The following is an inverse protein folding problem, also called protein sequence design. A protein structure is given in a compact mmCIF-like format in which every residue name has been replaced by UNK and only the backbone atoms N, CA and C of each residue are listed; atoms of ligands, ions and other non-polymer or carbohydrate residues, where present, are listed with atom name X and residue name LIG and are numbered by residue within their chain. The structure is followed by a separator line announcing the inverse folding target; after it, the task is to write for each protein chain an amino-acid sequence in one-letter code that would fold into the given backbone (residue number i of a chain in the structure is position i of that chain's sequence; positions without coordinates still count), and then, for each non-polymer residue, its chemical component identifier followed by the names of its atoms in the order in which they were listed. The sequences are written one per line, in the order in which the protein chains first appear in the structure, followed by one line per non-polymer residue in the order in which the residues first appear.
data_IF_009863297348
#
_entry.id   IF_009863297348
#
_cell.length_a   1.000
_cell.length_b   1.000
_cell.length_c   1.000
_cell.angle_alpha   90.00
_cell.angle_beta   90.00
_cell.angle_gamma   90.00
#
_symmetry.space_group_name_H-M   'P 1'
#
loop_
_entity.id
_entity.type
_entity.pdbx_description
1 polymer ?
#
# COMPACT_ATOMS: atom_id res chain seq x y z
N UNK A 1 -18.89 -8.86 -16.46
CA UNK A 1 -17.81 -8.43 -15.88
C UNK A 1 -17.42 -9.02 -14.88
N UNK A 2 -15.86 -9.02 -14.60
CA UNK A 2 -15.69 -9.65 -13.68
C UNK A 2 -14.96 -9.77 -12.09
N UNK A 3 -16.45 -10.15 -11.39
CA UNK A 3 -16.49 -9.86 -10.33
C UNK A 3 -15.18 -9.90 -9.06
N UNK A 4 -14.42 -8.78 -8.28
CA UNK A 4 -14.01 -8.44 -7.41
C UNK A 4 -13.69 -9.88 -6.87
N UNK A 5 -12.80 -10.93 -7.04
CA UNK A 5 -12.42 -11.77 -5.88
C UNK A 5 -11.67 -11.61 -4.58
N UNK A 6 -12.74 -11.85 -3.60
CA UNK A 6 -12.48 -11.32 -2.08
C UNK A 6 -10.95 -12.20 -2.10
N UNK A 7 -11.37 -13.74 -2.32
CA UNK A 7 -10.46 -14.69 -2.02
C UNK A 7 -9.14 -14.16 -2.66
N UNK A 8 -8.72 -13.91 -4.11
CA UNK A 8 -7.84 -13.53 -4.57
C UNK A 8 -6.94 -11.95 -3.60
N UNK A 9 -7.98 -11.30 -3.24
CA UNK A 9 -7.15 -9.75 -2.65
C UNK A 9 -6.23 -10.60 -1.27
N UNK A 10 -7.42 -11.48 -0.78
CA UNK A 10 -7.01 -11.90 1.07
C UNK A 10 -5.77 -12.51 0.59
N UNK A 11 -5.53 -13.23 -0.37
CA UNK A 11 -4.58 -14.31 -0.45
C UNK A 11 -3.07 -13.43 -1.02
N UNK A 12 -2.82 -12.61 -1.64
CA UNK A 12 -1.99 -11.80 -1.81
C UNK A 12 -1.84 -10.74 -0.59
N UNK A 13 -2.81 -10.41 -0.13
CA UNK A 13 -2.20 -10.01 1.95
C UNK A 13 -1.69 -11.20 2.45
N UNK A 14 -2.09 -11.59 2.28
CA UNK A 14 -1.60 -12.77 3.11
C UNK A 14 0.09 -12.90 2.98
N UNK A 15 0.62 -12.71 1.60
CA UNK A 15 1.85 -12.80 0.87
C UNK A 15 2.55 -11.77 1.52
N UNK A 16 1.67 -10.74 1.36
CA UNK A 16 2.70 -9.10 1.67
C UNK A 16 3.13 -9.48 3.40
N UNK A 17 1.76 -9.84 4.23
CA UNK A 17 1.87 -10.34 5.53
C UNK A 17 3.10 -10.92 5.82
N UNK A 18 3.50 -12.08 5.04
CA UNK A 18 4.52 -13.10 5.37
C UNK A 18 5.69 -12.66 4.84
N UNK A 19 6.06 -11.96 3.76
CA UNK A 19 7.03 -10.84 3.38
C UNK A 19 7.28 -10.09 4.14
N UNK A 20 6.44 -9.04 4.76
CA UNK A 20 6.65 -8.15 5.80
C UNK A 20 7.36 -8.69 6.94
N UNK A 21 7.05 -9.85 7.66
CA UNK A 21 7.74 -10.54 8.72
C UNK A 21 8.93 -11.16 8.06
N UNK A 22 9.08 -11.51 6.80
CA UNK A 22 10.61 -11.66 6.58
C UNK A 22 11.46 -10.71 6.46
N UNK A 23 10.89 -9.64 6.28
CA UNK A 23 11.84 -7.76 5.69
C UNK A 23 12.13 -7.66 7.63
N UNK A 24 11.14 -7.94 8.20
CA UNK A 24 11.52 -7.60 9.68
C UNK A 24 12.57 -7.92 9.94
N UNK A 25 12.22 -9.32 10.06
CA UNK A 25 13.97 -10.41 10.37
C UNK A 25 14.81 -9.94 9.83
N UNK A 26 14.99 -10.17 8.54
CA UNK A 26 16.20 -9.64 8.16
C UNK A 26 17.01 -8.66 8.04
N UNK A 27 15.76 -7.34 8.20
CA UNK A 27 16.33 -6.20 8.75
C UNK A 27 17.06 -5.53 9.65
N UNK A 28 16.86 -6.49 10.79
CA UNK A 28 17.52 -6.42 12.25
C UNK A 28 19.26 -6.51 11.84
N UNK A 29 19.81 -6.96 10.79
CA UNK A 29 20.50 -7.45 10.44
C UNK A 29 21.81 -6.70 9.66
N UNK A 30 22.96 -5.90 9.91
CA UNK A 30 23.55 -5.19 9.37
C UNK A 30 24.74 -5.55 8.63
N UNK A 31 24.64 -6.39 7.61
CA UNK A 31 25.32 -7.25 7.00
C UNK A 31 24.52 -6.82 5.50
N UNK A 32 25.68 -7.65 4.96
CA UNK A 32 25.15 -7.06 2.86
C UNK A 32 24.32 -7.64 2.33
N UNK A 33 24.66 -9.29 2.70
CA UNK A 33 23.50 -10.30 2.40
C UNK A 33 22.41 -9.99 2.60
N UNK A 34 21.94 -9.48 4.00
CA UNK A 34 20.70 -9.70 4.69
C UNK A 34 20.37 -7.42 4.47
N UNK A 35 20.74 -7.12 4.32
CA UNK A 35 20.24 -5.78 3.29
C UNK A 35 19.83 -5.79 1.88
N UNK A 36 20.60 -6.74 1.42
CA UNK A 36 19.90 -6.74 -0.12
C UNK A 36 18.94 -7.59 -0.19
N UNK A 37 18.49 -8.89 0.64
CA UNK A 37 17.58 -9.71 1.02
C UNK A 37 16.24 -8.83 1.48
N UNK A 38 16.74 -7.47 2.36
CA UNK A 38 15.60 -6.89 2.86
C UNK A 38 15.19 -5.87 1.44
N UNK A 39 15.51 -5.36 0.81
CA UNK A 39 15.70 -4.64 0.13
C UNK A 39 14.99 -5.35 -1.18
N UNK A 40 15.05 -7.05 -1.35
CA UNK A 40 14.01 -7.85 -2.66
C UNK A 40 12.74 -8.20 -1.95
N UNK A 41 12.82 -8.39 -0.34
CA UNK A 41 12.03 -8.02 -0.17
C UNK A 41 10.38 -6.77 -0.17
N UNK A 42 11.48 -6.25 0.78
CA UNK A 42 10.68 -4.66 0.34
C UNK A 42 10.08 -4.43 -1.73
N UNK A 43 11.19 -4.52 -2.27
CA UNK A 43 10.59 -4.79 -3.78
C UNK A 43 9.46 -5.49 -4.11
N UNK A 44 9.08 -6.36 -3.35
CA UNK A 44 8.11 -7.85 -3.57
C UNK A 44 7.04 -7.00 -3.02
N UNK A 45 6.99 -6.65 -1.77
CA UNK A 45 6.11 -6.61 -1.39
C UNK A 45 5.08 -4.90 -2.22
N UNK A 46 6.56 -3.90 -2.65
CA UNK A 46 5.42 -2.93 -3.45
C UNK A 46 5.28 -3.61 -4.68
N UNK A 47 5.28 -4.50 -5.29
CA UNK A 47 5.39 -4.79 -6.68
C UNK A 47 3.46 -5.95 -6.04
N UNK A 48 3.18 -6.37 -4.88
CA UNK A 48 2.07 -7.18 -5.09
C UNK A 48 1.33 -6.14 -4.32
N UNK A 49 1.40 -4.94 -3.71
CA UNK A 49 0.79 -3.49 -3.61
C UNK A 49 -0.22 -3.05 -4.55
N UNK A 50 1.24 -2.83 -5.43
CA UNK A 50 0.65 -2.33 -6.89
C UNK A 50 -0.23 -2.92 -7.93
N UNK A 51 -0.38 -4.61 -7.29
CA UNK A 51 -0.72 -5.87 -7.99
C UNK A 51 -2.24 -5.42 -7.48
N UNK A 52 -2.31 -5.07 -5.99
CA UNK A 52 -3.76 -5.02 -5.92
C UNK A 52 -4.69 -3.64 -5.75
N UNK A 53 -3.99 -2.49 -6.64
CA UNK A 53 -4.21 -1.63 -6.89
C UNK A 53 -5.14 -1.48 -7.95
N UNK A 54 -4.45 -2.83 -9.54
CA UNK A 54 -4.85 -3.23 -10.54
C UNK A 54 -5.75 -4.51 -10.07
N UNK A 55 -5.96 -5.15 -9.30
CA UNK A 55 -6.73 -6.20 -9.76
C UNK A 55 -8.08 -5.65 -9.18
N UNK A 56 -8.35 -4.63 -8.03
CA UNK A 56 -9.55 -4.04 -7.59
C UNK A 56 -10.11 -3.27 -8.70
N UNK A 57 -9.08 -2.39 -9.72
CA UNK A 57 -10.16 -1.30 -10.48
C UNK A 57 -10.51 -2.15 -12.02
N UNK A 58 -9.96 -3.44 -11.95
CA UNK A 58 -10.08 -4.26 -13.27
C UNK A 58 -9.67 -3.78 -14.58
N UNK A 59 -9.19 -2.07 -14.74
CA UNK A 59 -8.48 -1.15 -15.97
C UNK A 59 -7.89 -1.91 -16.81
N UNK A 60 -7.67 -2.71 -17.49
CA UNK A 60 -7.22 -3.01 -18.75
C UNK A 60 -5.79 -3.35 -18.51
N UNK A 61 -6.06 -4.39 -17.67
CA UNK A 61 -4.65 -5.56 -18.16
C UNK A 61 -4.84 -6.54 -18.96
N UNK A 62 -4.87 -6.17 -20.53
CA UNK A 62 -4.61 -6.42 -21.53
C UNK A 62 -4.42 -8.21 -21.08
N UNK A 63 -4.90 -9.72 -21.42
CA UNK A 63 -4.60 -10.49 -21.17
C UNK A 63 -3.08 -11.36 -21.92
N UNK A 64 -2.40 -10.51 -22.42
CA UNK A 64 -1.12 -10.55 -23.12
C UNK A 64 -0.38 -9.99 -21.35
N UNK A 65 -0.85 -8.38 -20.96
CA UNK A 65 -0.10 -7.93 -19.99
C UNK A 65 0.03 -8.56 -18.45
N UNK A 66 -1.02 -9.47 -18.45
CA UNK A 66 -1.24 -10.46 -17.36
C UNK A 66 -0.12 -11.42 -16.89
N UNK A 67 0.62 -11.92 -18.33
CA UNK A 67 1.36 -12.39 -18.19
C UNK A 67 2.90 -11.77 -18.34
N UNK A 68 2.86 -10.66 -18.78
CA UNK A 68 4.37 -9.80 -18.38
C UNK A 68 4.22 -9.06 -17.69
N UNK A 69 3.92 -9.34 -16.47
CA UNK A 69 4.16 -8.31 -15.20
C UNK A 69 5.33 -7.98 -15.00
N UNK A 70 5.73 -6.94 -15.50
CA UNK A 70 6.80 -6.04 -15.61
C UNK A 70 6.18 -4.61 -14.65
N UNK A 71 7.05 -4.35 -13.68
CA UNK A 71 7.34 -3.90 -12.74
C UNK A 71 7.37 -2.19 -12.61
N UNK A 72 8.05 -1.96 -14.00
CA UNK A 72 7.90 -0.71 -14.40
C UNK A 72 6.44 -0.22 -14.85
N UNK A 73 6.46 -0.72 -15.94
CA UNK A 73 4.49 -0.60 -15.88
C UNK A 73 3.42 -0.38 -15.03
N UNK A 74 4.06 -1.16 -13.90
CA UNK A 74 2.82 -0.75 -12.84
C UNK A 74 3.30 0.48 -12.01
N UNK A 75 4.53 0.63 -11.82
CA UNK A 75 4.85 1.50 -11.43
C UNK A 75 4.30 2.82 -12.49
N UNK A 76 4.85 2.77 -13.64
CA UNK A 76 4.16 4.02 -14.85
C UNK A 76 2.54 4.19 -14.56
N UNK A 77 1.98 3.23 -14.53
CA UNK A 77 0.22 3.17 -14.04
C UNK A 77 0.34 3.86 -12.97
N UNK A 78 0.50 3.70 -11.56
CA UNK A 78 0.51 4.28 -10.58
C UNK A 78 1.21 5.64 -10.87
N UNK A 79 1.79 6.49 -11.29
CA UNK A 79 2.54 7.48 -12.00
C UNK A 79 0.88 8.25 -12.63
N UNK A 80 0.48 7.64 -13.40
CA UNK A 80 -0.83 8.21 -14.19
C UNK A 80 -2.21 7.91 -14.13
N UNK A 81 -1.81 7.36 -13.05
CA UNK A 81 -3.53 6.91 -12.74
C UNK A 81 -3.56 7.58 -11.18
N UNK A 82 -4.71 7.84 -11.01
CA UNK A 82 -5.41 8.99 -9.96
C UNK A 82 -4.71 8.20 -8.56
N UNK A 83 -4.82 9.24 -7.13
CA UNK A 83 -4.78 8.91 -6.07
C UNK A 83 -5.84 7.76 -5.27
N UNK A 84 -6.99 7.86 -6.17
CA UNK A 84 -7.94 7.09 -5.55
C UNK A 84 -7.38 5.45 -5.28
N UNK A 85 -6.37 5.31 -6.14
CA UNK A 85 -5.98 3.81 -6.31
C UNK A 85 -4.87 3.59 -5.46
N UNK A 86 -4.46 4.14 -4.98
CA UNK A 86 -3.04 3.82 -4.08
C UNK A 86 -3.98 3.63 -2.63
N UNK A 87 -3.33 2.91 -1.48
CA UNK A 87 -3.75 2.63 -0.30
C UNK A 87 -3.43 4.24 0.32
N UNK A 88 -4.74 4.32 1.08
CA UNK A 88 -4.76 5.37 1.63
C UNK A 88 -4.79 5.71 3.09
N UNK A 89 -3.45 5.83 4.14
CA UNK A 89 -3.72 5.63 5.25
C UNK A 89 -5.14 6.25 5.79
N UNK A 90 -6.03 5.41 6.45
CA UNK A 90 -7.02 6.06 6.95
C UNK A 90 -7.80 4.46 7.87
N UNK A 91 -9.22 5.55 8.70
CA UNK A 91 -9.86 4.57 9.09
C UNK A 91 -11.43 5.50 8.91
N UNK A 92 -12.47 4.17 9.15
CA UNK A 92 -13.74 4.55 8.77
C UNK A 92 -14.39 4.12 10.59
N UNK A 93 -15.07 5.19 10.29
CA UNK A 93 -16.08 5.30 11.45
C UNK A 93 -17.71 5.34 11.00
N UNK A 94 -18.53 4.43 12.12
CA UNK A 94 -19.90 4.29 11.90
C UNK A 94 -20.30 5.46 12.82
N UNK A 95 -21.15 6.31 12.08
CA UNK A 95 -22.06 6.99 13.12
C UNK A 95 -22.97 6.34 13.56
N UNK A 96 -23.51 6.33 14.81
CA UNK A 96 -24.38 4.85 15.73
C UNK A 96 -25.75 4.96 14.99
N UNK A 97 -26.28 6.19 14.11
CA UNK A 97 -27.59 5.84 13.24
C UNK A 97 -27.72 4.59 12.40
N UNK A 98 -28.81 3.93 12.53
CA UNK A 98 -29.30 3.50 11.23
C UNK A 98 -29.49 4.34 9.76
N UNK A 99 -28.56 4.08 8.91
CA UNK A 99 -28.72 4.39 7.73
C UNK A 99 -27.53 5.99 7.63
N UNK A 100 -26.59 5.82 8.16
CA UNK A 100 -25.61 6.94 8.43
C UNK A 100 -24.45 6.77 7.76
N UNK A 101 -23.95 7.35 6.59
CA UNK A 101 -22.97 6.60 5.62
C UNK A 101 -21.64 6.56 6.98
N UNK A 102 -20.68 5.54 6.03
CA UNK A 102 -19.22 5.79 6.77
C UNK A 102 -18.64 7.04 6.76
N UNK A 103 -17.71 7.45 8.02
CA UNK A 103 -17.28 8.93 7.68
C UNK A 103 -15.39 8.26 7.13
N UNK A 104 -14.83 8.54 6.64
CA UNK A 104 -13.73 7.94 6.46
C UNK A 104 -12.56 9.20 6.81
N UNK A 105 -12.03 8.45 7.60
CA UNK A 105 -11.14 9.77 8.53
C UNK A 105 -9.71 9.59 7.92
N UNK A 106 -8.95 10.56 6.98
CA UNK A 106 -7.65 10.29 6.79
C UNK A 106 -6.65 10.66 7.91
N UNK A 107 -5.51 9.51 7.55
CA UNK A 107 -4.22 9.87 8.68
C UNK A 107 -2.64 10.23 7.63
N UNK A 108 -3.26 10.39 6.31
CA UNK A 108 -2.10 11.07 5.81
C UNK A 108 -1.24 10.56 5.51
N UNK A 109 0.14 10.57 4.48
CA UNK A 109 1.44 9.92 4.58
C UNK A 109 2.68 10.32 5.34
N UNK A 110 2.83 11.20 6.72
CA UNK A 110 3.57 11.53 7.52
C UNK A 110 4.30 10.21 7.82
N UNK A 111 3.49 9.35 8.24
CA UNK A 111 3.59 7.91 8.72
C UNK A 111 3.75 6.58 7.86
N UNK A 112 4.09 6.77 6.91
CA UNK A 112 3.66 6.03 5.35
C UNK A 112 3.86 6.32 3.91
N UNK A 113 4.00 5.29 3.50
CA UNK A 113 4.70 5.64 1.96
C UNK A 113 3.72 6.30 1.24
N UNK A 114 3.85 7.73 1.13
CA UNK A 114 3.02 8.23 -0.47
C UNK A 114 3.25 7.91 -2.13
N UNK A 115 2.50 8.16 -2.33
CA UNK A 115 2.80 7.66 -3.83
C UNK A 115 4.15 7.59 -4.66
N UNK A 116 4.37 8.98 -4.27
CA UNK A 116 6.06 9.85 -4.63
C UNK A 116 6.69 8.90 -3.48
N UNK A 117 7.14 8.34 -2.53
CA UNK A 117 8.12 7.69 -1.77
C UNK A 117 7.69 6.12 -2.10
N UNK A 118 6.53 5.42 -2.52
CA UNK A 118 6.58 4.30 -3.55
C UNK A 118 7.41 4.10 -3.99
N UNK A 119 7.42 5.02 -5.03
CA UNK A 119 8.03 5.20 -6.75
C UNK A 119 9.93 5.22 -6.12
N UNK A 120 10.10 6.09 -5.55
CA UNK A 120 11.51 6.36 -4.71
C UNK A 120 12.18 4.98 -4.24
N UNK A 121 11.19 4.22 -3.25
CA UNK A 121 11.42 2.98 -2.93
C UNK A 121 11.86 2.19 -3.44
N UNK A 122 10.80 2.37 -4.55
CA UNK A 122 10.97 1.06 -5.59
C UNK A 122 12.45 0.86 -6.74
N UNK A 123 12.48 2.22 -7.03
CA UNK A 123 13.86 2.62 -7.27
C UNK A 123 15.24 2.64 -6.67
N UNK A 124 15.45 3.20 -5.56
CA UNK A 124 16.05 2.46 -4.91
C UNK A 124 16.58 0.89 -4.31
N UNK A 125 15.44 0.59 -3.94
CA UNK A 125 15.68 -1.25 -3.80
C UNK A 125 15.97 -1.89 -5.12
N UNK A 126 15.42 -1.25 -6.07
CA UNK A 126 16.13 -2.25 -7.83
C UNK A 126 17.52 -1.93 -7.86
N UNK A 127 18.09 -0.62 -7.78
CA UNK A 127 19.89 -0.28 -7.64
C UNK A 127 20.44 -0.32 -6.83
N UNK A 128 20.11 -1.07 -5.57
CA UNK A 128 21.03 -1.85 -4.51
C UNK A 128 21.04 -2.94 -4.95
N UNK A 129 19.70 -4.15 -6.01
CA UNK A 129 20.47 -5.66 -6.18
C UNK A 129 20.91 -5.33 -6.97
N UNK A 130 21.22 -4.41 -8.23
CA UNK A 130 21.70 -4.47 -9.49
C UNK A 130 23.34 -4.70 -8.68
N UNK A 131 24.10 -5.42 -9.50
CA UNK A 131 25.60 -5.57 -9.59
C UNK A 131 26.59 -4.94 -9.36
N UNK A 132 27.15 -3.91 -8.16
CA UNK A 132 27.87 -3.08 -8.14
C UNK A 132 28.91 -3.11 -8.81
N UNK A 133 29.81 -2.07 -9.31
CA UNK A 133 30.45 -2.32 -10.61
C UNK A 133 31.73 -2.37 -9.21
N UNK A 134 32.29 -3.47 -9.92
CA UNK A 134 33.57 -3.31 -8.80
C UNK A 134 34.48 -2.43 -8.12
N UNK A 135 34.46 -1.20 -9.41
CA UNK A 135 35.36 0.37 -9.39
C UNK A 135 34.40 1.30 -8.75
N UNK A 136 33.14 0.85 -8.44
CA UNK A 136 32.18 2.15 -8.26
C UNK A 136 32.52 2.19 -6.93
N UNK A 137 32.39 2.95 -5.80
CA UNK A 137 32.13 3.78 -4.39
C UNK A 137 31.09 2.41 -4.29
N UNK A 138 31.64 1.75 -2.84
CA UNK A 138 30.73 0.88 -2.37
C UNK A 138 29.86 1.43 -1.97
N UNK A 139 28.15 1.34 -2.16
CA UNK A 139 27.07 1.77 -1.27
C UNK A 139 27.35 1.95 0.21
N UNK A 140 27.19 3.02 0.86
CA UNK A 140 27.25 3.21 2.33
C UNK A 140 26.07 2.06 2.79
N UNK A 141 26.59 1.10 2.97
CA UNK A 141 25.90 0.03 4.18
C UNK A 141 25.14 0.18 5.19
N UNK A 142 25.54 1.04 6.01
CA UNK A 142 24.90 1.75 7.13
C UNK A 142 23.21 2.59 6.30
N UNK A 143 23.82 3.59 5.25
CA UNK A 143 22.55 4.37 4.60
C UNK A 143 21.31 3.13 4.33
N UNK A 144 22.00 2.44 3.43
CA UNK A 144 21.19 1.37 2.88
C UNK A 144 20.00 0.62 4.06
N UNK A 145 20.99 -0.12 5.19
CA UNK A 145 20.19 -0.12 6.41
C UNK A 145 19.67 0.43 7.38
N UNK A 146 19.59 1.71 7.37
CA UNK A 146 18.73 2.91 7.99
C UNK A 146 17.85 2.66 6.65
N UNK A 147 17.70 3.48 5.70
CA UNK A 147 16.64 3.71 4.23
C UNK A 147 15.80 2.58 4.62
N UNK A 148 16.14 1.12 4.58
CA UNK A 148 15.65 -0.02 4.37
C UNK A 148 14.35 -0.35 5.55
N UNK A 149 15.07 -0.10 6.76
CA UNK A 149 14.27 0.38 7.94
C UNK A 149 13.37 1.31 7.64
N UNK A 150 13.81 2.42 7.13
CA UNK A 150 13.16 3.09 7.31
C UNK A 150 11.47 3.08 5.99
N UNK A 151 11.85 2.55 5.02
CA UNK A 151 10.93 2.15 4.04
C UNK A 151 9.85 1.32 4.53
N UNK A 152 10.49 0.08 5.37
CA UNK A 152 9.82 -0.84 5.88
C UNK A 152 8.76 -0.39 6.73
N UNK A 153 9.02 0.41 7.72
CA UNK A 153 7.94 0.94 8.75
C UNK A 153 6.80 1.96 8.46
N UNK A 154 7.39 2.74 7.14
CA UNK A 154 6.75 3.72 6.10
C UNK A 154 5.76 2.71 5.56
N UNK A 155 5.91 0.99 5.01
CA UNK A 155 5.17 0.25 4.83
C UNK A 155 4.42 -0.29 5.17
N UNK A 156 4.54 -0.58 6.48
CA UNK A 156 3.53 -0.98 8.11
C UNK A 156 2.27 -0.07 8.25
N UNK A 157 3.31 1.27 8.28
CA UNK A 157 2.33 2.68 7.92
C UNK A 157 0.80 2.74 7.13
N UNK A 158 1.34 2.10 6.32
CA UNK A 158 0.62 2.07 4.69
C UNK A 158 -0.88 1.05 4.62
N UNK A 159 -0.30 -0.02 5.15
CA UNK A 159 -1.16 -1.10 4.95
C UNK A 159 -1.68 -1.76 6.25
N UNK A 160 -1.37 -1.12 7.62
CA UNK A 160 -1.72 -1.05 8.83
C UNK A 160 -3.31 -1.19 8.59
N UNK A 161 -3.62 0.13 8.56
CA UNK A 161 -5.04 0.64 8.44
C UNK A 161 -5.31 1.29 7.02
N UNK A 162 -6.09 0.77 5.96
CA UNK A 162 -5.95 1.50 4.83
C UNK A 162 -7.51 0.93 4.24
N UNK A 163 -7.48 2.59 3.22
CA UNK A 163 -8.83 2.77 1.92
C UNK A 163 -8.36 2.38 1.00
N UNK A 164 -9.18 1.39 0.01
CA UNK A 164 -9.13 1.10 -1.72
C UNK A 164 -10.24 2.08 -2.64
N UNK A 165 -9.63 2.80 -2.74
CA UNK A 165 -11.38 3.62 -3.96
C UNK A 165 -11.18 2.58 -5.12
N UNK A 166 -12.66 1.70 -5.03
CA UNK A 166 -13.26 0.64 -5.93
C UNK A 166 -14.27 1.18 -6.97
N UNK A 167 -13.70 0.97 -8.61
CA UNK A 167 -14.64 1.88 -9.38
C UNK A 167 -15.45 0.74 -9.93
N UNK A 168 -17.00 0.52 -9.52
CA UNK A 168 -17.70 -0.08 -10.39
C UNK A 168 -18.42 0.00 -11.63
N UNK A 169 -18.92 1.33 -12.11
CA UNK A 169 -19.05 1.93 -13.49
C UNK A 169 -18.66 3.80 -13.88
N UNK A 170 -19.38 4.06 -14.78
CA UNK A 170 -19.77 5.36 -14.70
C UNK A 170 -19.71 6.21 -13.51
N UNK A 171 -19.28 6.76 -12.63
CA UNK A 171 -19.36 7.66 -11.58
C UNK A 171 -20.31 6.87 -10.43
N UNK A 172 -19.77 5.69 -10.09
CA UNK A 172 -20.06 4.78 -9.13
C UNK A 172 -18.81 3.95 -8.83
N UNK A 173 -18.49 4.79 -6.95
CA UNK A 173 -17.51 4.20 -6.32
C UNK A 173 -18.14 3.19 -4.95
N UNK A 174 -16.97 2.52 -4.18
CA UNK A 174 -16.82 2.05 -3.23
C UNK A 174 -15.50 2.43 -2.84
N UNK A 175 -15.62 2.09 -1.38
CA UNK A 175 -14.50 1.59 -0.25
C UNK A 175 -14.37 0.40 -0.35
N UNK A 176 -13.37 -0.18 -0.12
CA UNK A 176 -12.23 -1.19 0.81
C UNK A 176 -11.55 -1.05 1.78
N UNK A 177 -12.05 -1.07 3.09
CA UNK A 177 -11.65 -0.71 4.08
C UNK A 177 -10.71 -1.86 4.54
N UNK A 178 -9.28 -2.06 4.66
CA UNK A 178 -8.49 -3.31 4.97
C UNK A 178 -7.91 -2.61 6.49
N UNK A 179 -7.58 -3.85 7.51
CA UNK A 179 -6.87 -4.01 8.43
C UNK A 179 -5.90 -5.04 8.51
N UNK A 180 -4.62 -4.82 8.91
CA UNK A 180 -3.54 -5.58 8.65
C UNK A 180 -3.02 -5.66 10.12
N UNK A 181 -2.88 -6.61 10.99
CA UNK A 181 -2.25 -6.86 12.07
C UNK A 181 -0.93 -6.97 11.71
N UNK A 182 0.15 -6.58 12.23
CA UNK A 182 1.39 -7.17 11.46
C UNK A 182 2.63 -7.36 13.18
N UNK A 183 1.51 -7.56 14.25
CA UNK A 183 2.28 -8.19 14.93
C UNK A 183 2.50 -9.84 14.95
N UNK A 184 3.42 -10.19 14.86
CA UNK A 184 4.04 -11.69 14.34
C UNK A 184 3.78 -12.12 15.71
N UNK A 185 2.49 -12.29 16.40
CA UNK A 185 2.66 -13.10 17.70
C UNK A 185 1.52 -14.29 17.37
N UNK A 186 1.45 -15.09 18.01
CA UNK A 186 0.22 -15.92 18.09
C UNK A 186 -1.11 -15.21 18.09
N UNK A 187 -1.26 -14.16 18.85
CA UNK A 187 -2.19 -13.55 18.65
C UNK A 187 -3.04 -12.63 18.23
N UNK A 188 -2.07 -12.80 16.81
CA UNK A 188 -2.17 -11.33 15.57
C UNK A 188 -3.49 -11.44 15.13
N UNK A 189 -4.54 -10.17 14.73
CA UNK A 189 -6.01 -10.44 14.33
C UNK A 189 -5.65 -11.12 13.03
N UNK A 190 -6.92 -11.81 12.60
CA UNK A 190 -7.12 -11.57 11.02
C UNK A 190 -6.78 -10.70 10.29
N UNK A 191 -6.45 -10.91 8.95
CA UNK A 191 -6.99 -9.73 8.25
C UNK A 191 -8.54 -9.50 7.94
N UNK A 192 -8.64 -7.88 8.33
CA UNK A 192 -10.07 -7.58 8.10
C UNK A 192 -10.11 -7.32 6.63
N UNK A 193 -11.26 -7.13 5.92
CA UNK A 193 -11.37 -6.36 5.09
C UNK A 193 -13.28 -6.45 4.53
N UNK A 194 -13.14 -5.19 4.44
CA UNK A 194 -14.96 -4.42 4.60
C UNK A 194 -15.14 -3.81 3.08
N UNK A 195 -16.01 -4.21 2.76
CA UNK A 195 -16.62 -3.06 1.66
C UNK A 195 -17.56 -2.03 1.90
N UNK A 196 -17.05 -1.06 2.04
CA UNK A 196 -18.32 0.40 2.19
C UNK A 196 -19.09 0.93 1.29
N UNK A 197 -20.44 0.75 0.88
CA UNK A 197 -21.18 1.36 0.01
C UNK A 197 -21.15 2.34 0.07
N UNK A 198 -20.64 3.92 -0.74
CA UNK A 198 -20.69 5.34 -0.75
C UNK A 198 -21.60 5.62 -1.45
N UNK A 199 -22.42 6.78 -1.46
CA UNK A 199 -23.05 7.72 -2.28
C UNK A 199 -21.92 8.56 -3.06
N UNK A 200 -21.26 7.85 -4.16
CA UNK A 200 -20.19 8.93 -4.50
C UNK A 200 -19.95 8.49 -5.91
N UNK A 201 -20.39 9.65 -6.78
CA UNK A 201 -20.94 9.89 -8.08
C UNK A 201 -19.91 10.46 -9.26
N UNK A 202 -18.99 11.25 -8.39
CA UNK A 202 -17.92 12.03 -9.18
C UNK A 202 -16.54 12.02 -8.54
N UNK A 203 -15.48 11.87 -9.42
CA UNK A 203 -13.94 11.56 -9.18
C UNK A 203 -13.44 12.91 -7.71
N UNK A 204 -14.05 14.02 -8.73
CA UNK A 204 -13.94 15.37 -7.56
C UNK A 204 -14.41 15.10 -6.06
N UNK A 205 -15.34 14.49 -5.95
CA UNK A 205 -15.93 14.16 -4.72
C UNK A 205 -14.77 13.17 -4.12
N UNK A 206 -14.22 12.10 -4.67
CA UNK A 206 -13.16 11.18 -4.13
C UNK A 206 -11.66 12.19 -4.19
N UNK A 207 -11.64 13.06 -4.57
CA UNK A 207 -10.10 13.53 -4.46
C UNK A 207 -10.32 14.27 -3.23
N UNK A 208 -11.54 14.65 -3.26
CA UNK A 208 -11.47 15.91 -1.98
C UNK A 208 -11.17 15.25 -0.32
N UNK A 209 -11.72 14.10 -0.75
CA UNK A 209 -12.23 13.07 0.34
C UNK A 209 -10.50 11.99 0.64
N UNK A 210 -9.75 11.65 -0.69
CA UNK A 210 -8.51 11.36 -0.57
C UNK A 210 -7.11 12.69 -0.61
N UNK A 211 -7.60 14.18 -0.56
CA UNK A 211 -6.73 15.08 -0.35
C UNK A 211 -6.11 14.88 0.77
N UNK A 212 -4.30 14.39 0.42
CA UNK A 212 -3.60 14.48 2.14
C UNK A 212 -3.47 15.89 2.38
N UNK A 213 -3.81 17.20 1.92
CA UNK A 213 -4.06 18.46 2.27
C UNK A 213 -5.22 18.61 3.58
N UNK A 214 -6.78 17.71 3.40
CA UNK A 214 -7.80 17.59 4.18
C UNK A 214 -7.40 17.32 5.28
N UNK A 215 -6.52 16.67 5.52
CA UNK A 215 -5.32 15.58 6.88
C UNK A 215 -5.10 16.44 8.05
N UNK A 216 -4.52 17.84 7.79
CA UNK A 216 -4.08 18.77 8.72
C UNK A 216 -4.55 19.72 9.59
N UNK A 217 -6.21 19.40 9.80
CA UNK A 217 -7.37 20.30 10.16
C UNK A 217 -7.69 19.19 11.33
N UNK A 218 -7.65 18.18 12.19
CA UNK A 218 -8.61 17.42 12.78
C UNK A 218 -7.75 16.59 13.98
N UNK A 219 -6.35 17.40 14.51
CA UNK A 219 -5.72 17.98 15.67
C UNK A 219 -6.61 17.89 16.72
N UNK A 220 -6.49 16.69 17.62
CA UNK A 220 -7.44 17.06 19.40
C UNK A 220 -8.74 16.20 19.08
N UNK A 221 -9.46 14.93 18.36
CA UNK A 221 -10.31 14.47 19.75
C UNK A 221 -11.01 12.51 19.24
N UNK A 222 -9.84 11.90 17.92
CA UNK A 222 -10.41 11.00 17.58
C UNK A 222 -9.25 10.14 17.65
N UNK A 223 -8.71 9.87 19.23
CA UNK A 223 -7.87 8.88 19.92
C UNK A 223 -9.42 7.86 19.96
N UNK A 224 -9.42 7.08 19.21
CA UNK A 224 -10.23 6.11 19.04
C UNK A 224 -10.44 5.49 18.55
N UNK A 225 -9.31 5.33 17.37
CA UNK A 225 -9.59 4.27 16.60
C UNK A 225 -8.54 3.05 16.35
#
# INVERSE_FOLDING_TARGET
MRVFSSDQYSLILKEIRERMYSADILSNQENVVFIESTSLQIRKILELIAYLSVLVNNEKLNNREKNEWHPNKIIEALKKKTTIFYPFPSCVVMQGKDNEQPVLIPFGYKNALSQTDFVNAYNTCGKNLHAQHPLREKAKTKQLFSENKKILKNLKGLLERHTIGIRHGANKYTFLYVEIDFTNSDTAKPTTIREYKIHIFNERQLKTIFNPENSGNSGDSILNC
#
